data_IF_013482450014
#
_entry.id   IF_013482450014
#
_cell.length_a   1.000
_cell.length_b   1.000
_cell.length_c   1.000
_cell.angle_alpha   90.00
_cell.angle_beta   90.00
_cell.angle_gamma   90.00
#
_symmetry.space_group_name_H-M   'P 1'
#
loop_
_entity.id
_entity.type
_entity.pdbx_description
1 polymer ?
#
# COMPACT_ATOMS: atom_id res chain seq x y z
N UNK A 1 -1.10 11.80 19.89
CA UNK A 1 -1.29 11.05 20.56
C UNK A 1 -2.20 9.98 19.92
N UNK A 2 -1.77 8.55 19.21
CA UNK A 2 -2.96 7.79 18.80
C UNK A 2 -3.16 6.93 19.82
N UNK A 3 -4.63 7.01 19.98
CA UNK A 3 -5.73 6.65 20.52
C UNK A 3 -5.73 5.21 20.14
N UNK A 4 -5.19 4.69 21.26
CA UNK A 4 -5.17 3.11 21.27
C UNK A 4 -6.74 2.41 20.81
N UNK A 5 -6.87 1.17 19.79
CA UNK A 5 -8.27 0.35 19.36
C UNK A 5 -9.34 0.00 20.49
N UNK A 6 -8.35 0.02 22.16
CA UNK A 6 -9.18 -0.65 23.06
C UNK A 6 -9.82 0.65 23.49
N UNK A 7 -9.36 1.89 23.16
CA UNK A 7 -9.71 3.30 24.33
C UNK A 7 -11.08 3.52 23.17
N UNK A 8 -11.39 3.13 22.25
CA UNK A 8 -11.92 3.52 21.00
C UNK A 8 -13.18 2.43 20.89
N UNK A 9 -12.79 1.09 21.34
CA UNK A 9 -14.46 0.39 21.66
C UNK A 9 -14.32 0.17 22.98
N UNK A 10 -14.11 1.23 24.08
CA UNK A 10 -14.49 1.24 25.33
C UNK A 10 -14.18 0.12 25.77
N UNK A 11 -13.14 -1.02 25.67
CA UNK A 11 -13.14 -2.15 26.70
C UNK A 11 -11.30 -2.34 27.20
N UNK A 12 -10.88 -2.77 28.25
CA UNK A 12 -9.45 -3.23 28.97
C UNK A 12 -8.79 -3.99 27.74
N UNK A 13 -7.40 -4.32 27.66
CA UNK A 13 -6.99 -4.69 26.74
C UNK A 13 -6.78 -6.36 27.08
N UNK A 14 -7.14 -6.51 28.63
CA UNK A 14 -7.37 -7.71 29.34
C UNK A 14 -8.68 -8.45 28.77
N UNK A 15 -9.82 -7.94 28.05
CA UNK A 15 -11.02 -8.30 27.76
C UNK A 15 -10.73 -9.44 27.00
N UNK A 16 -11.36 -10.78 26.68
CA UNK A 16 -11.72 -11.92 26.49
C UNK A 16 -12.11 -11.59 24.79
N UNK A 17 -11.49 -12.64 23.84
CA UNK A 17 -11.64 -12.01 22.33
C UNK A 17 -13.92 -12.39 22.23
N UNK A 18 -13.99 -13.49 22.81
CA UNK A 18 -15.82 -13.21 23.01
C UNK A 18 -16.39 -11.74 23.43
N UNK A 19 -15.72 -11.18 24.27
CA UNK A 19 -16.38 -9.92 24.55
C UNK A 19 -15.95 -8.86 23.69
N UNK A 20 -14.40 -8.92 23.25
CA UNK A 20 -14.23 -7.72 21.52
C UNK A 20 -15.40 -8.27 20.58
N UNK A 21 -15.62 -9.74 20.33
CA UNK A 21 -16.35 -9.71 19.19
C UNK A 21 -17.75 -9.48 19.16
N UNK A 22 -18.68 -9.57 20.61
CA UNK A 22 -19.57 -9.50 20.90
C UNK A 22 -19.83 -7.84 20.95
N UNK A 23 -18.77 -6.79 21.33
CA UNK A 23 -18.63 -5.76 21.42
C UNK A 23 -18.67 -4.70 20.04
N UNK A 24 -17.71 -5.37 19.03
CA UNK A 24 -17.38 -5.04 17.63
C UNK A 24 -19.32 -5.33 17.01
N UNK A 25 -19.52 -6.26 17.18
CA UNK A 25 -20.95 -6.72 16.93
C UNK A 25 -21.93 -5.71 16.98
N UNK A 26 -21.98 -5.19 18.19
CA UNK A 26 -23.10 -4.15 19.08
C UNK A 26 -22.81 -3.00 18.64
N UNK A 27 -21.49 -2.08 18.03
CA UNK A 27 -20.89 -1.43 17.45
C UNK A 27 -21.68 -1.08 15.86
N UNK A 28 -21.42 -2.42 15.39
CA UNK A 28 -22.05 -2.38 14.06
C UNK A 28 -23.44 -2.40 13.91
N UNK A 29 -24.10 -2.90 14.51
CA UNK A 29 -25.48 -2.57 14.73
C UNK A 29 -25.82 -1.17 15.24
N UNK A 30 -25.61 -1.05 15.37
CA UNK A 30 -25.57 0.88 15.81
C UNK A 30 -25.18 1.64 14.30
N UNK A 31 -26.01 2.66 13.91
CA UNK A 31 -25.71 3.36 12.82
C UNK A 31 -23.85 4.02 13.25
N UNK A 32 -22.92 3.75 12.65
CA UNK A 32 -22.11 4.37 12.71
C UNK A 32 -21.65 5.78 11.91
N UNK A 33 -21.12 6.62 12.41
CA UNK A 33 -21.06 8.26 12.27
C UNK A 33 -20.17 7.77 10.99
N UNK A 34 -19.82 8.42 9.67
CA UNK A 34 -19.50 8.54 8.17
C UNK A 34 -18.22 8.66 8.58
N UNK A 35 -17.83 9.58 9.75
CA UNK A 35 -16.20 9.81 10.03
C UNK A 35 -15.26 9.06 11.09
N UNK A 36 -16.19 7.63 11.63
CA UNK A 36 -15.88 6.82 12.31
C UNK A 36 -15.47 5.26 11.89
N UNK A 37 -16.18 5.41 10.61
CA UNK A 37 -16.69 4.21 9.94
C UNK A 37 -15.43 3.51 9.52
N UNK A 38 -14.10 4.22 9.15
CA UNK A 38 -12.71 3.58 8.49
C UNK A 38 -12.12 3.58 10.04
N UNK A 39 -12.38 3.91 11.06
CA UNK A 39 -11.30 3.66 12.38
C UNK A 39 -11.90 2.11 12.67
N UNK A 40 -13.81 2.16 13.22
CA UNK A 40 -13.87 0.87 13.26
C UNK A 40 -14.08 -0.40 12.52
N UNK A 41 -13.32 -0.37 10.67
CA UNK A 41 -13.26 -1.11 10.15
C UNK A 41 -11.78 -1.96 10.30
N UNK A 42 -11.08 -0.40 10.98
CA UNK A 42 -9.47 -0.98 11.29
C UNK A 42 -9.34 -1.71 12.40
N UNK A 43 -10.08 -1.27 13.62
CA UNK A 43 -10.00 -2.10 14.88
C UNK A 43 -10.52 -3.32 14.87
N UNK A 44 -12.24 -3.61 14.12
CA UNK A 44 -12.65 -4.93 13.40
C UNK A 44 -11.62 -5.84 12.91
N UNK A 45 -10.80 -5.34 11.38
CA UNK A 45 -10.15 -6.21 11.42
C UNK A 45 -8.60 -6.60 12.15
N UNK A 46 -8.20 -5.55 13.40
CA UNK A 46 -7.70 -5.65 13.80
C UNK A 46 -8.03 -7.01 14.67
N UNK A 47 -8.56 -6.85 15.63
CA UNK A 47 -8.90 -6.79 17.18
C UNK A 47 -9.83 -8.00 16.66
N UNK A 48 -10.63 -8.46 15.72
CA UNK A 48 -12.17 -9.08 15.56
C UNK A 48 -11.13 -10.69 14.94
N UNK A 49 -9.46 -11.06 14.51
CA UNK A 49 -8.95 -11.83 14.27
C UNK A 49 -8.10 -12.45 15.72
N UNK A 50 -8.10 -13.25 16.39
CA UNK A 50 -7.60 -13.97 17.87
C UNK A 50 -5.65 -13.47 16.94
N UNK A 51 -5.28 -13.81 16.06
CA UNK A 51 -3.83 -13.69 15.43
C UNK A 51 -3.65 -12.62 15.85
N UNK A 52 -3.80 -11.68 14.90
CA UNK A 52 -3.51 -10.14 14.60
C UNK A 52 -4.09 -9.56 16.02
N UNK A 53 -5.05 -9.67 16.73
CA UNK A 53 -5.05 -9.40 18.33
C UNK A 53 -3.84 -9.47 19.04
N UNK A 54 -2.77 -10.35 18.89
CA UNK A 54 -2.04 -10.84 19.39
C UNK A 54 -1.01 -10.08 19.25
N UNK A 55 -0.35 -9.88 17.99
CA UNK A 55 0.33 -9.17 17.20
C UNK A 55 0.25 -7.65 17.51
N UNK A 56 -1.03 -7.03 17.87
CA UNK A 56 -1.31 -5.67 17.48
C UNK A 56 -1.03 -5.63 19.78
N UNK A 57 -1.68 -6.53 20.35
CA UNK A 57 -0.95 -6.64 21.85
C UNK A 57 0.18 -6.54 22.11
N UNK A 58 1.33 -7.47 21.13
CA UNK A 58 2.52 -7.25 21.39
C UNK A 58 3.30 -5.95 20.96
N UNK A 59 3.17 -5.46 19.82
CA UNK A 59 3.49 -4.42 19.44
C UNK A 59 2.98 -3.64 20.05
N UNK A 60 1.82 -3.10 20.59
CA UNK A 60 1.29 -2.67 22.11
C UNK A 60 2.47 -2.67 23.32
N UNK A 61 2.50 -3.74 23.71
CA UNK A 61 3.45 -3.82 24.67
C UNK A 61 5.10 -3.23 24.39
N UNK A 62 5.26 -3.44 23.33
CA UNK A 62 7.08 -2.69 23.01
C UNK A 62 7.08 -1.38 22.41
N UNK A 63 6.00 -0.76 22.52
CA UNK A 63 5.77 0.71 22.56
C UNK A 63 5.81 1.15 23.68
N UNK A 64 5.59 0.49 25.07
CA UNK A 64 5.20 0.81 26.48
C UNK A 64 6.29 0.15 27.13
N UNK A 65 7.60 -0.81 26.43
CA UNK A 65 8.48 -0.43 27.37
C UNK A 65 9.63 0.37 27.23
N UNK A 66 10.19 1.15 28.36
CA UNK A 66 11.44 1.99 28.08
C UNK A 66 12.07 1.49 28.38
N UNK A 67 13.23 2.28 26.54
CA UNK A 67 14.40 1.90 26.16
C UNK A 67 15.16 1.12 27.48
N UNK A 68 15.35 -0.39 27.81
CA UNK A 68 16.34 -1.33 28.92
C UNK A 68 17.44 -1.41 28.13
N UNK A 69 18.46 -0.88 28.15
CA UNK A 69 19.66 -1.52 27.15
C UNK A 69 19.83 -2.98 27.01
N UNK A 70 20.05 -3.30 25.50
CA UNK A 70 20.23 -4.41 25.55
C UNK A 70 21.41 -5.05 26.00
N UNK A 71 21.97 -6.89 26.86
CA UNK A 71 22.66 -7.44 26.82
C UNK A 71 23.60 -7.86 25.51
N UNK A 72 24.75 -7.17 25.82
CA UNK A 72 25.11 -7.86 24.18
C UNK A 72 25.44 -9.35 24.16
N UNK A 73 25.80 -9.75 22.99
CA UNK A 73 25.98 -11.43 22.68
C UNK A 73 27.45 -11.55 23.32
N UNK A 74 27.52 -12.42 24.40
CA UNK A 74 28.55 -12.62 24.69
C UNK A 74 29.17 -13.93 23.33
N UNK A 75 29.71 -13.88 23.04
CA UNK A 75 31.08 -14.91 21.75
C UNK A 75 31.23 -16.19 22.55
N UNK A 76 30.77 -17.08 22.78
CA UNK A 76 31.48 -18.45 22.90
C UNK A 76 32.04 -19.02 22.42
N UNK A 77 33.14 -18.67 22.45
CA UNK A 77 34.63 -19.69 21.98
C UNK A 77 34.44 -21.25 22.48
N UNK A 78 35.13 -22.26 21.62
CA UNK A 78 35.08 -23.13 21.13
C UNK A 78 36.58 -24.28 21.88
N UNK A 79 36.05 -24.85 23.18
CA UNK A 79 37.43 -25.51 23.07
C UNK A 79 36.77 -26.99 23.95
N UNK A 80 37.24 -27.84 23.09
CA UNK A 80 37.67 -29.36 24.04
C UNK A 80 37.12 -29.81 25.09
N UNK A 81 35.99 -30.77 25.23
CA UNK A 81 36.32 -32.67 25.78
C UNK A 81 35.90 -33.36 24.87
N UNK A 82 36.38 -34.16 24.38
CA UNK A 82 36.50 -35.56 24.10
C UNK A 82 36.06 -36.63 25.23
N UNK A 83 35.02 -37.36 25.54
CA UNK A 83 35.36 -38.69 25.90
C UNK A 83 34.28 -39.13 27.02
N UNK A 84 33.06 -39.73 26.60
CA UNK A 84 32.94 -40.88 27.50
C UNK A 84 32.16 -42.26 26.85
N UNK A 85 32.47 -43.02 26.22
CA UNK A 85 31.46 -44.50 26.46
C UNK A 85 29.98 -44.36 26.32
N UNK A 86 29.95 -44.85 25.83
CA UNK A 86 28.41 -45.69 25.18
C UNK A 86 27.87 -46.95 26.26
N UNK A 87 26.62 -46.73 26.71
CA UNK A 87 25.54 -47.69 27.46
C UNK A 87 24.33 -47.77 26.63
N UNK A 88 24.04 -48.82 26.26
CA UNK A 88 22.81 -48.54 25.18
C UNK A 88 21.11 -48.57 26.25
N UNK A 89 20.74 -47.42 26.74
CA UNK A 89 19.48 -47.07 26.95
C UNK A 89 18.21 -47.56 26.20
N UNK A 90 17.57 -48.36 26.56
CA UNK A 90 16.33 -48.44 26.05
C UNK A 90 15.43 -47.50 25.55
N UNK A 91 15.29 -47.92 24.07
CA UNK A 91 14.09 -47.00 23.88
C UNK A 91 12.83 -46.31 24.47
N UNK A 92 12.38 -45.06 24.89
CA UNK A 92 11.11 -45.16 25.25
C UNK A 92 10.07 -45.12 24.46
N UNK A 93 9.21 -46.20 24.65
CA UNK A 93 7.81 -46.28 23.96
C UNK A 93 7.13 -45.53 24.05
N UNK A 94 6.89 -44.91 23.09
CA UNK A 94 5.85 -43.70 22.63
C UNK A 94 4.39 -43.81 22.68
N UNK A 95 3.91 -43.57 24.47
CA UNK A 95 2.56 -43.59 24.67
C UNK A 95 2.04 -42.77 23.95
N UNK A 96 1.31 -43.13 23.26
CA UNK A 96 0.12 -42.19 22.48
C UNK A 96 -0.77 -41.05 23.27
N UNK A 97 -0.59 -39.73 23.20
CA UNK A 97 -1.25 -38.87 24.51
C UNK A 97 -2.64 -39.42 23.70
N UNK A 98 -3.82 -39.44 24.68
CA UNK A 98 -4.99 -39.75 24.11
C UNK A 98 -5.53 -38.35 24.29
N UNK A 99 -4.67 -36.75 25.03
CA UNK A 99 -5.43 -36.01 24.70
C UNK A 99 -4.98 -34.94 23.26
N UNK A 100 -4.69 -35.79 22.13
CA UNK A 100 -4.21 -35.08 20.84
C UNK A 100 -5.75 -34.11 20.64
N UNK A 101 -5.93 -32.52 20.29
CA UNK A 101 -7.20 -32.30 20.25
C UNK A 101 -7.44 -32.46 18.89
N UNK A 102 -8.57 -32.97 18.55
CA UNK A 102 -8.83 -32.90 16.75
C UNK A 102 -8.08 -31.91 15.69
N UNK A 103 -7.30 -32.28 15.30
CA UNK A 103 -6.69 -31.64 13.92
C UNK A 103 -7.83 -31.43 13.84
N UNK A 104 -8.59 -30.65 13.54
CA UNK A 104 -9.43 -29.52 12.76
C UNK A 104 -8.76 -29.57 11.42
N UNK A 105 -8.83 -29.86 10.51
CA UNK A 105 -8.47 -29.17 9.44
C UNK A 105 -9.28 -27.92 8.90
N UNK A 106 -8.83 -26.95 9.98
CA UNK A 106 -9.26 -25.58 9.23
C UNK A 106 -9.06 -25.65 7.65
N UNK A 107 -10.15 -25.99 7.48
CA UNK A 107 -10.21 -25.12 5.63
C UNK A 107 -10.17 -23.58 5.76
N UNK A 108 -9.13 -23.58 5.49
CA UNK A 108 -8.33 -22.05 4.84
C UNK A 108 -9.86 -21.27 4.66
N UNK A 109 -10.11 -20.85 5.15
CA UNK A 109 -11.43 -19.90 4.70
C UNK A 109 -10.76 -19.01 3.23
N UNK A 110 -10.72 -19.23 2.19
CA UNK A 110 -10.49 -19.22 0.76
C UNK A 110 -10.16 -17.27 1.23
N UNK A 111 -9.15 -17.38 1.96
CA UNK A 111 -8.27 -15.62 1.58
C UNK A 111 -8.64 -15.38 0.10
N UNK A 112 -9.69 -14.60 -0.52
CA UNK A 112 -9.53 -14.00 -1.68
C UNK A 112 -8.17 -14.02 -2.28
N UNK A 113 -7.38 -14.71 -2.81
CA UNK A 113 -5.37 -14.43 -2.99
C UNK A 113 -5.42 -13.57 -3.53
N UNK A 114 -5.01 -12.15 -3.30
CA UNK A 114 -4.54 -11.11 -3.77
C UNK A 114 -3.78 -11.11 -5.40
N UNK A 115 -4.42 -10.46 -6.55
CA UNK A 115 -3.85 -10.61 -7.77
C UNK A 115 -2.53 -9.75 -7.76
N UNK A 116 -1.65 -10.18 -7.76
CA UNK A 116 -0.48 -9.38 -7.96
C UNK A 116 -0.53 -7.91 -8.90
N UNK A 117 -0.53 -7.05 -7.80
CA UNK A 117 -0.55 -5.32 -7.98
C UNK A 117 0.45 -4.60 -7.80
N UNK A 118 0.59 -3.35 -8.60
CA UNK A 118 1.71 -2.75 -7.96
C UNK A 118 1.28 -1.54 -6.95
N UNK A 119 2.66 -2.14 -6.06
CA UNK A 119 2.17 -1.13 -5.21
C UNK A 119 1.71 0.44 -5.01
N UNK A 120 0.61 0.87 -4.21
CA UNK A 120 -0.49 2.36 -4.24
C UNK A 120 0.84 3.38 -3.78
N UNK A 121 1.55 3.36 -2.99
CA UNK A 121 2.32 4.17 -2.80
C UNK A 121 3.85 4.37 -3.58
N UNK A 122 4.02 3.48 -4.07
CA UNK A 122 5.33 3.92 -5.29
C UNK A 122 4.65 4.54 -6.37
N UNK A 123 3.50 4.31 -6.47
CA UNK A 123 3.06 4.86 -7.73
C UNK A 123 2.72 6.00 -7.71
N UNK A 124 2.63 6.51 -5.89
CA UNK A 124 2.42 8.01 -5.80
C UNK A 124 3.32 8.79 -5.94
N UNK A 125 4.54 8.14 -5.43
CA UNK A 125 6.04 8.55 -5.31
C UNK A 125 6.52 9.15 -6.72
N UNK A 126 6.76 7.98 -7.29
CA UNK A 126 6.89 8.19 -8.87
C UNK A 126 6.04 8.84 -9.57
N UNK A 127 4.71 9.50 -9.14
CA UNK A 127 4.21 10.10 -9.94
C UNK A 127 4.62 11.57 -9.65
N UNK A 128 5.07 11.68 -8.62
CA UNK A 128 5.83 13.52 -8.43
C UNK A 128 7.21 13.26 -9.70
N UNK A 129 7.60 12.22 -10.15
CA UNK A 129 9.02 12.19 -11.19
C UNK A 129 8.44 12.05 -12.47
N UNK A 130 7.43 11.59 -12.91
CA UNK A 130 6.95 11.52 -14.13
C UNK A 130 5.35 12.23 -13.81
N UNK A 131 4.53 11.84 -13.79
CA UNK A 131 3.46 13.25 -13.71
C UNK A 131 1.89 12.32 -13.00
N UNK A 132 0.98 12.26 -12.84
CA UNK A 132 -0.11 11.78 -12.35
C UNK A 132 -0.82 11.08 -13.43
N UNK A 133 -0.20 11.39 -14.77
CA UNK A 133 -0.82 10.87 -16.28
C UNK A 133 -0.26 9.10 -15.50
N UNK A 134 1.05 8.86 -14.96
CA UNK A 134 1.88 7.69 -14.71
C UNK A 134 0.85 6.89 -13.36
N UNK A 135 0.85 7.72 -12.71
CA UNK A 135 -0.39 7.52 -11.38
C UNK A 135 -0.98 6.81 -11.27
N UNK A 136 -2.27 7.47 -12.03
CA UNK A 136 -3.26 7.05 -12.52
C UNK A 136 -3.44 5.46 -13.86
N UNK A 137 -2.25 5.57 -14.77
CA UNK A 137 -2.49 4.70 -15.14
C UNK A 137 -1.79 3.17 -14.22
N UNK A 138 -0.92 3.35 -13.54
CA UNK A 138 -0.79 2.12 -12.52
C UNK A 138 -1.73 2.12 -11.39
N UNK A 139 -3.00 2.87 -11.18
CA UNK A 139 -3.75 2.45 -10.42
C UNK A 139 -4.69 2.14 -11.41
N UNK A 140 -5.71 2.33 -12.24
CA UNK A 140 -5.94 1.62 -13.86
C UNK A 140 -5.96 0.53 -13.47
N UNK A 141 -4.33 0.04 -13.66
CA UNK A 141 -3.82 -1.63 -14.07
C UNK A 141 -3.85 -2.36 -12.71
N UNK A 142 -3.89 -1.84 -11.71
CA UNK A 142 -4.56 -2.27 -10.37
C UNK A 142 -5.85 -2.37 -9.93
N UNK A 143 -6.57 -1.69 -10.43
CA UNK A 143 -8.12 -1.37 -10.40
C UNK A 143 -8.64 -2.96 -11.71
N UNK A 144 -7.95 -3.25 -12.40
CA UNK A 144 -8.44 -3.83 -13.77
C UNK A 144 -7.39 -5.30 -13.00
N UNK A 145 -6.66 -5.14 -12.55
CA UNK A 145 -6.19 -6.93 -11.66
C UNK A 145 -7.64 -7.03 -10.57
N UNK A 146 -7.96 -6.42 -9.44
CA UNK A 146 -8.91 -6.63 -8.94
C UNK A 146 -10.27 -6.73 -9.33
N UNK A 147 -10.68 -7.07 -10.63
CA UNK A 147 -11.95 -6.40 -11.02
C UNK A 147 -12.76 -5.68 -10.93
N UNK A 148 -12.02 -4.37 -10.17
CA UNK A 148 -12.83 -3.09 -9.54
C UNK A 148 -13.35 -2.17 -10.75
N UNK A 149 -14.44 -2.78 -11.63
CA UNK A 149 -14.45 -1.57 -12.94
C UNK A 149 -14.93 -0.52 -12.66
N UNK A 150 -15.55 -0.02 -11.17
CA UNK A 150 -15.90 1.54 -10.93
C UNK A 150 -14.45 2.11 -11.00
N UNK A 151 -13.58 1.70 -9.91
CA UNK A 151 -12.04 2.43 -9.79
C UNK A 151 -11.42 2.12 -10.77
N UNK A 152 -11.79 0.98 -12.20
CA UNK A 152 -11.23 1.06 -13.42
C UNK A 152 -11.62 2.44 -14.30
N UNK A 153 -12.97 2.54 -14.04
CA UNK A 153 -13.55 4.09 -15.15
C UNK A 153 -12.71 5.13 -14.48
N UNK A 154 -12.82 5.15 -12.78
CA UNK A 154 -12.67 6.58 -12.54
C UNK A 154 -10.90 6.91 -12.57
N UNK A 155 -10.02 6.09 -12.74
CA UNK A 155 -8.71 6.31 -13.01
C UNK A 155 -8.37 6.33 -14.19
N UNK A 156 -9.02 5.64 -15.32
CA UNK A 156 -9.13 5.38 -16.93
C UNK A 156 -9.52 7.12 -17.20
N UNK A 157 -10.62 7.56 -16.94
CA UNK A 157 -11.54 9.12 -16.85
C UNK A 157 -10.23 10.04 -16.48
N UNK A 158 -9.42 9.62 -15.61
CA UNK A 158 -8.24 10.97 -14.75
C UNK A 158 -7.29 10.64 -15.89
N UNK A 159 -6.54 9.64 -16.34
CA UNK A 159 -5.88 9.33 -17.01
C UNK A 159 -6.10 10.00 -18.33
N UNK A 160 -6.97 10.24 -19.00
CA UNK A 160 -7.42 10.33 -20.61
C UNK A 160 -7.82 11.90 -20.27
N UNK A 161 -8.09 12.50 -19.11
CA UNK A 161 -8.35 13.59 -19.09
C UNK A 161 -6.69 14.53 -18.58
N UNK A 162 -5.68 14.01 -17.74
CA UNK A 162 -4.77 14.10 -17.63
C UNK A 162 -3.78 14.42 -19.19
N UNK A 163 -3.85 13.52 -20.29
CA UNK A 163 -3.67 13.15 -21.53
C UNK A 163 -3.67 14.73 -22.31
N UNK A 164 -5.39 14.38 -22.12
CA UNK A 164 -5.77 15.71 -23.11
C UNK A 164 -5.39 17.21 -22.72
N UNK A 165 -5.47 17.43 -21.44
CA UNK A 165 -4.94 18.72 -20.67
C UNK A 165 -3.19 19.01 -20.93
N UNK A 166 -2.57 17.60 -20.40
CA UNK A 166 -0.99 18.11 -20.95
C UNK A 166 -1.24 18.60 -22.33
N UNK A 167 -2.12 17.51 -23.40
CA UNK A 167 -2.05 18.11 -24.90
C UNK A 167 -1.93 19.16 -25.46
N UNK A 168 -3.14 20.11 -24.17
CA UNK A 168 -4.11 21.56 -24.87
C UNK A 168 -2.58 22.62 -24.17
N UNK A 169 -2.10 22.07 -23.22
CA UNK A 169 -0.69 23.36 -22.31
C UNK A 169 0.28 23.00 -23.08
N UNK A 170 1.02 22.27 -24.05
CA UNK A 170 1.78 21.71 -24.97
C UNK A 170 1.74 22.79 -26.24
N UNK A 171 0.25 22.62 -26.45
CA UNK A 171 -0.22 22.90 -27.82
C UNK A 171 -0.33 24.54 -27.81
N UNK A 172 -0.70 25.10 -26.89
CA UNK A 172 -0.80 26.55 -26.38
C UNK A 172 0.43 27.30 -26.02
N UNK A 173 1.35 26.40 -25.60
CA UNK A 173 2.58 26.86 -25.64
C UNK A 173 3.47 26.77 -26.65
N UNK A 174 3.32 26.05 -27.47
CA UNK A 174 4.23 26.30 -28.77
C UNK A 174 3.19 27.06 -29.78
N UNK A 175 2.12 26.88 -30.19
CA UNK A 175 1.32 27.76 -31.25
C UNK A 175 0.72 28.86 -30.95
N UNK A 176 0.93 28.98 -29.80
CA UNK A 176 0.28 30.18 -29.02
C UNK A 176 1.01 30.97 -27.87
N UNK A 177 2.43 31.04 -27.73
CA UNK A 177 2.67 31.60 -26.96
C UNK A 177 2.43 32.76 -25.81
N UNK A 178 1.70 33.91 -26.88
CA UNK A 178 1.47 35.09 -25.74
C UNK A 178 0.08 34.56 -24.69
N UNK A 179 -0.28 33.09 -24.89
CA UNK A 179 -1.37 32.38 -23.59
C UNK A 179 -0.59 31.71 -22.84
N UNK A 180 0.40 30.64 -23.74
CA UNK A 180 1.09 29.79 -23.30
C UNK A 180 1.89 30.15 -22.07
N UNK A 181 2.84 31.04 -22.45
CA UNK A 181 3.79 31.48 -21.79
C UNK A 181 3.41 32.32 -20.55
N UNK A 182 1.58 32.31 -20.41
CA UNK A 182 1.24 32.89 -18.87
C UNK A 182 0.63 32.00 -18.25
N UNK A 183 0.74 30.44 -18.29
CA UNK A 183 0.13 29.50 -17.86
C UNK A 183 1.61 29.21 -16.45
N UNK A 184 0.92 28.87 -15.42
CA UNK A 184 1.89 28.92 -14.54
C UNK A 184 2.52 27.78 -14.30
N UNK A 185 3.63 27.71 -14.06
CA UNK A 185 4.43 26.10 -13.76
C UNK A 185 3.65 25.34 -12.59
N UNK A 186 3.48 25.86 -11.59
CA UNK A 186 2.66 25.18 -10.34
C UNK A 186 1.62 24.47 -11.00
N UNK A 187 1.25 24.42 -12.05
CA UNK A 187 -0.33 23.74 -12.39
C UNK A 187 -0.28 22.29 -11.94
N UNK A 188 0.89 21.99 -12.67
CA UNK A 188 1.27 20.34 -12.51
C UNK A 188 1.15 19.75 -11.38
N UNK A 189 1.82 20.62 -10.50
CA UNK A 189 1.88 20.31 -8.64
C UNK A 189 0.14 20.08 -8.03
N UNK A 190 -0.78 21.31 -8.79
CA UNK A 190 -2.22 21.43 -8.26
C UNK A 190 -2.85 20.12 -8.86
N UNK A 191 -2.39 19.41 -9.88
CA UNK A 191 -3.02 18.48 -11.19
C UNK A 191 -2.73 17.16 -10.02
N UNK A 192 -1.22 17.04 -9.53
CA UNK A 192 -0.67 16.09 -8.79
C UNK A 192 -1.70 15.88 -7.43
N UNK A 193 -2.07 16.64 -6.76
CA UNK A 193 -2.68 16.71 -5.79
C UNK A 193 -4.15 16.59 -5.87
N UNK A 194 -4.55 17.57 -6.82
CA UNK A 194 -6.17 16.94 -7.25
C UNK A 194 -6.47 15.68 -7.32
N UNK A 195 -5.22 15.10 -8.43
CA UNK A 195 -5.13 13.35 -8.77
C UNK A 195 -5.25 12.52 -7.33
N UNK A 196 -4.26 12.68 -6.42
CA UNK A 196 -3.88 12.09 -5.45
C UNK A 196 -5.16 12.25 -4.67
N UNK A 197 -5.84 13.26 -4.39
CA UNK A 197 -6.74 13.42 -3.16
C UNK A 197 -7.99 12.49 -3.82
N UNK A 198 -8.25 12.99 -4.40
CA UNK A 198 -9.73 12.40 -5.50
C UNK A 198 -9.49 11.19 -5.40
N UNK A 199 -8.48 10.28 -6.29
CA UNK A 199 -8.77 9.36 -6.67
C UNK A 199 -6.96 7.96 -6.22
N UNK A 200 -5.96 8.77 -5.63
CA UNK A 200 -4.73 8.32 -5.37
C UNK A 200 -5.13 7.33 -4.13
N UNK A 201 -5.48 8.50 -3.15
CA UNK A 201 -5.26 8.09 -1.63
C UNK A 201 -6.46 6.95 -1.44
N UNK A 202 -7.70 7.48 -2.29
CA UNK A 202 -8.79 6.12 -2.07
C UNK A 202 -8.69 4.40 -2.49
N UNK A 203 -7.75 4.83 -3.61
CA UNK A 203 -7.49 3.45 -3.71
C UNK A 203 -5.94 2.89 -3.13
N UNK A 204 -5.43 3.85 -2.50
CA UNK A 204 -4.47 3.31 -1.47
C UNK A 204 -4.67 2.47 -0.17
N UNK A 205 -6.06 3.47 0.21
CA UNK A 205 -6.93 2.96 1.47
C UNK A 205 -7.72 1.55 1.31
N UNK A 206 -8.63 1.52 0.04
CA UNK A 206 -9.12 0.66 -0.62
C UNK A 206 -8.30 -1.10 -0.46
N UNK A 207 -6.97 -1.19 -1.13
CA UNK A 207 -6.16 -1.63 -1.05
C UNK A 207 -5.77 -2.04 0.18
N UNK A 208 -4.84 -1.12 0.84
CA UNK A 208 -4.36 -1.67 2.41
C UNK A 208 -5.86 -2.21 3.35
N UNK A 209 -6.92 -1.79 2.89
CA UNK A 209 -7.94 -2.53 3.58
C UNK A 209 -8.28 -3.76 3.57
N UNK A 210 -8.42 -4.09 2.20
CA UNK A 210 -8.48 -5.31 1.60
C UNK A 210 -7.54 -6.72 1.40
N UNK A 211 -5.96 -5.65 1.77
CA UNK A 211 -5.37 -6.87 1.79
C UNK A 211 -4.17 -6.51 3.01
N UNK A 212 -4.55 -5.45 3.22
CA UNK A 212 -3.22 -4.93 4.36
C UNK A 212 -1.52 -4.22 3.62
N UNK A 213 -0.80 -5.19 4.04
CA UNK A 213 1.12 -4.92 3.30
C UNK A 213 0.96 -5.82 2.55
N UNK A 214 0.84 -7.21 2.80
CA UNK A 214 1.19 -8.76 1.47
C UNK A 214 0.43 -9.21 1.34
N UNK A 215 0.51 -8.20 0.18
CA UNK A 215 -0.12 -8.99 -1.01
C UNK A 215 1.04 -8.66 -1.98
N UNK A 216 0.63 -9.90 -2.93
CA UNK A 216 1.69 -9.94 -3.53
C UNK A 216 1.98 -9.07 -4.74
N UNK A 217 3.48 -8.38 -4.56
CA UNK A 217 3.54 -6.79 -5.71
C UNK A 217 4.28 -7.21 -7.23
N UNK A 218 3.87 -6.49 -7.53
CA UNK A 218 4.35 -6.43 -9.28
C UNK A 218 5.06 -5.90 -9.24
N UNK A 219 6.60 -6.03 -9.90
CA UNK A 219 7.35 -5.23 -9.87
C UNK A 219 7.41 -3.74 -10.81
N UNK A 220 7.78 -2.62 -9.85
CA UNK A 220 7.75 -1.70 -10.43
C UNK A 220 8.94 -1.10 -10.95
N UNK A 221 9.97 -1.61 -11.41
CA UNK A 221 10.78 -2.08 -12.28
C UNK A 221 10.54 -1.62 -14.02
N UNK A 222 9.73 -2.50 -14.75
CA UNK A 222 9.19 -2.39 -15.66
C UNK A 222 8.41 -1.37 -16.04
N UNK A 223 7.83 -1.13 -15.22
CA UNK A 223 6.73 0.52 -14.85
C UNK A 223 7.86 1.29 -15.20
N UNK A 224 8.28 2.03 -14.64
CA UNK A 224 9.40 2.95 -14.39
C UNK A 224 9.91 2.87 -15.75
N UNK A 225 10.94 1.49 -16.01
CA UNK A 225 11.85 1.68 -17.79
C UNK A 225 10.85 2.19 -18.61
N UNK A 226 9.64 2.06 -18.92
CA UNK A 226 7.91 2.43 -19.34
C UNK A 226 8.03 3.54 -19.45
N UNK A 227 8.02 4.11 -18.32
CA UNK A 227 7.84 5.85 -18.03
C UNK A 227 9.13 6.67 -18.62
N UNK A 228 10.29 6.13 -18.21
CA UNK A 228 11.66 6.50 -18.60
C UNK A 228 11.67 6.78 -20.24
N UNK A 229 11.17 5.68 -20.88
CA UNK A 229 11.03 5.85 -22.07
C UNK A 229 9.95 6.32 -22.92
N UNK A 230 9.07 6.40 -21.84
CA UNK A 230 7.81 7.71 -22.28
C UNK A 230 8.39 9.09 -22.62
N UNK A 231 8.83 9.26 -21.34
CA UNK A 231 9.44 10.58 -21.32
C UNK A 231 10.20 10.71 -22.19
N UNK A 232 11.40 10.04 -22.51
CA UNK A 232 12.31 10.53 -23.85
C UNK A 232 11.93 10.65 -24.75
N UNK A 233 11.02 9.67 -25.30
CA UNK A 233 10.46 9.78 -26.72
C UNK A 233 9.17 11.03 -26.80
N UNK A 234 8.81 11.67 -25.57
CA UNK A 234 8.24 12.98 -25.59
C UNK A 234 8.98 13.93 -25.29
N UNK A 235 10.22 14.00 -24.86
CA UNK A 235 11.33 15.01 -25.00
C UNK A 235 11.57 15.16 -26.66
N UNK A 236 11.98 14.05 -27.28
CA UNK A 236 11.89 14.16 -28.87
C UNK A 236 10.99 14.56 -29.52
N UNK A 237 9.98 14.05 -29.23
CA UNK A 237 8.90 14.88 -29.97
C UNK A 237 8.82 16.51 -29.62
N UNK A 238 8.81 17.05 -28.45
CA UNK A 238 8.77 18.47 -27.99
C UNK A 238 10.17 19.12 -29.15
N UNK A 239 11.09 18.50 -28.94
CA UNK A 239 12.02 19.14 -29.40
C UNK A 239 11.98 19.41 -31.41
N UNK A 240 11.56 17.97 -31.75
CA UNK A 240 11.13 18.33 -33.39
C UNK A 240 10.17 18.90 -33.67
N UNK A 241 8.99 19.28 -32.55
CA UNK A 241 7.83 20.03 -32.75
C UNK A 241 8.05 21.64 -32.84
N UNK A 242 9.37 21.85 -31.77
CA UNK A 242 10.17 23.05 -31.77
C UNK A 242 10.87 23.52 -33.05
N UNK A 243 11.70 22.76 -33.40
CA UNK A 243 12.33 22.79 -34.25
C UNK A 243 11.26 23.10 -35.83
N UNK A 244 9.95 22.44 -35.79
CA UNK A 244 8.97 22.91 -36.63
C UNK A 244 8.45 24.05 -36.79
N UNK A 245 8.11 24.21 -35.53
CA UNK A 245 7.65 26.00 -35.55
C UNK A 245 8.48 26.59 -35.33
N UNK A 246 9.92 26.37 -35.82
CA UNK A 246 11.07 27.71 -35.47
C UNK A 246 11.28 28.03 -37.24
N UNK A 247 10.92 26.80 -38.04
CA UNK A 247 10.57 27.13 -38.99
C UNK A 247 9.62 27.39 -40.23
N UNK A 248 8.58 27.34 -38.96
CA UNK A 248 7.39 27.87 -39.39
C UNK A 248 7.47 29.29 -39.14
N UNK A 249 8.24 30.18 -38.63
CA UNK A 249 8.33 31.33 -37.81
C UNK A 249 7.44 31.71 -36.73
N UNK A 250 7.04 30.79 -36.23
CA UNK A 250 5.95 30.73 -35.05
C UNK A 250 6.19 30.83 -34.14
N UNK A 251 7.83 30.78 -33.62
CA UNK A 251 8.81 31.06 -32.58
C UNK A 251 9.96 31.16 -33.22
N UNK A 252 11.03 31.93 -32.37
CA UNK A 252 12.24 32.03 -32.80
C UNK A 252 13.21 31.92 -32.10
N UNK A 253 14.34 30.78 -32.33
CA UNK A 253 15.31 30.30 -31.66
C UNK A 253 16.52 31.31 -31.72
N UNK A 254 16.65 31.78 -30.77
CA UNK A 254 18.23 32.74 -30.55
C UNK A 254 19.08 31.95 -30.42
#
# INVERSE_FOLDING_TARGET
MSKNYYDIIKLPQSATQTEVDKRLAEMAAREIPSHLQSSFLQIRHTLGDPQRRRNYDAALAAKQQPISVAPQAEKTDVASNKNHRAEPRAKPISQANPYQAPTTNLQKITQEEAPPLFNPNAAGLWSLLFSPIFGSYLHLQNCLALGDEEGAKENRSMFYTMIALFSVIIFLSVFMPSIGDKIPNVIGLVFLLLWWLRVGKKHKLAVRERFGDDYPRRSMTKAVLIGIGIYVAVFIALFVLILIADAMGIIHLE
#
